data_IF_601134145365
#
_entry.id   IF_601134145365
#
_cell.length_a   1.000
_cell.length_b   1.000
_cell.length_c   1.000
_cell.angle_alpha   90.00
_cell.angle_beta   90.00
_cell.angle_gamma   90.00
#
_symmetry.space_group_name_H-M   'P 1'
#
loop_
_entity.id
_entity.type
_entity.pdbx_description
1 polymer ?
#
# COMPACT_ATOMS: atom_id res chain seq x y z
N UNK A 1 7.37 23.17 -24.79
CA UNK A 1 6.37 23.44 -23.58
C UNK A 1 5.80 24.44 -22.71
N UNK A 2 4.33 24.35 -22.55
CA UNK A 2 3.91 25.56 -22.27
C UNK A 2 4.36 26.44 -21.11
N UNK A 3 3.62 27.93 -21.23
CA UNK A 3 5.23 28.65 -19.53
C UNK A 3 4.72 28.02 -18.24
N UNK A 4 3.33 27.10 -18.38
CA UNK A 4 2.90 26.78 -17.27
C UNK A 4 4.02 25.46 -16.63
N UNK A 5 4.01 24.72 -17.56
CA UNK A 5 4.90 23.08 -17.55
C UNK A 5 6.16 23.98 -17.44
N UNK A 6 7.17 24.39 -18.12
CA UNK A 6 8.24 25.50 -17.80
C UNK A 6 8.08 26.32 -16.19
N UNK A 7 7.46 27.03 -15.44
CA UNK A 7 7.39 27.27 -14.43
C UNK A 7 7.19 26.26 -13.59
N UNK A 8 6.84 25.17 -13.39
CA UNK A 8 6.18 24.01 -12.85
C UNK A 8 7.60 23.31 -12.45
N UNK A 9 8.59 22.79 -13.53
CA UNK A 9 10.04 22.25 -13.88
C UNK A 9 10.88 23.31 -12.55
N UNK A 10 10.43 25.08 -12.62
CA UNK A 10 11.34 26.16 -12.07
C UNK A 10 10.73 25.59 -10.79
N UNK A 11 9.58 25.28 -9.99
CA UNK A 11 9.41 24.91 -9.00
C UNK A 11 9.93 23.94 -8.07
N UNK A 12 9.90 22.87 -9.33
CA UNK A 12 9.98 21.74 -8.98
C UNK A 12 11.48 21.43 -8.04
N UNK A 13 11.98 22.31 -9.22
CA UNK A 13 13.79 22.53 -9.38
C UNK A 13 14.10 22.89 -7.92
N UNK A 14 13.63 23.85 -7.17
CA UNK A 14 13.73 24.85 -6.12
C UNK A 14 12.99 24.61 -4.82
N UNK A 15 12.17 23.01 -4.94
CA UNK A 15 11.55 22.72 -3.54
C UNK A 15 11.37 23.26 -2.20
N UNK A 16 10.10 24.12 -2.50
CA UNK A 16 9.72 25.19 -1.30
C UNK A 16 9.39 23.97 -0.22
N UNK A 17 10.31 24.34 1.53
CA UNK A 17 9.61 23.58 2.32
C UNK A 17 8.85 24.44 3.35
N UNK A 18 7.47 24.20 3.32
CA UNK A 18 6.34 24.55 4.30
C UNK A 18 7.41 24.90 6.10
N UNK A 19 8.14 23.63 6.37
CA UNK A 19 8.25 23.40 7.71
C UNK A 19 9.35 24.37 8.34
N UNK A 20 9.86 24.98 7.38
CA UNK A 20 10.63 26.34 8.16
C UNK A 20 9.74 27.65 8.16
N UNK A 21 8.34 27.50 8.26
CA UNK A 21 6.82 28.25 8.38
C UNK A 21 6.29 27.52 9.67
N UNK A 22 6.41 26.75 10.01
CA UNK A 22 5.64 25.99 11.24
C UNK A 22 6.30 26.08 12.24
N UNK A 23 5.49 26.91 13.12
CA UNK A 23 6.23 26.67 14.79
C UNK A 23 5.48 26.55 15.76
N UNK A 24 5.75 26.24 16.86
CA UNK A 24 5.07 25.83 17.86
C UNK A 24 4.79 27.58 18.07
N UNK A 25 3.61 27.76 18.46
CA UNK A 25 2.83 29.02 18.56
C UNK A 25 1.87 29.36 19.60
N UNK A 26 1.58 30.30 20.63
CA UNK A 26 0.91 30.47 21.56
C UNK A 26 -0.75 30.43 20.83
N UNK A 27 -1.72 29.76 21.59
CA UNK A 27 -3.32 29.92 20.62
C UNK A 27 -3.23 31.31 20.34
N UNK A 28 -2.88 32.61 20.52
CA UNK A 28 -2.98 33.40 20.45
C UNK A 28 -2.76 34.19 18.76
N UNK A 29 -1.28 33.47 18.46
CA UNK A 29 -0.35 33.73 17.55
C UNK A 29 -0.84 33.33 16.03
N UNK A 30 -1.95 31.68 16.44
CA UNK A 30 -2.49 31.56 15.15
C UNK A 30 -3.55 31.72 14.21
N UNK A 31 -3.62 32.10 12.95
CA UNK A 31 -4.64 33.07 12.06
C UNK A 31 -6.19 32.40 12.52
N UNK A 32 -6.73 33.14 12.03
CA UNK A 32 -8.28 32.97 12.67
C UNK A 32 -9.03 31.21 12.28
N UNK A 33 -8.29 31.12 10.88
CA UNK A 33 -8.67 30.01 9.70
C UNK A 33 -7.74 28.37 10.93
N UNK A 34 -6.67 28.90 11.45
CA UNK A 34 -6.24 27.82 12.20
C UNK A 34 -6.56 27.76 13.46
N UNK A 35 -7.47 28.60 13.92
CA UNK A 35 -7.82 28.69 15.27
C UNK A 35 -9.70 27.84 15.19
N UNK A 36 -9.83 28.13 14.09
CA UNK A 36 -11.32 27.28 13.54
C UNK A 36 -11.43 26.11 13.72
N UNK A 37 -10.27 25.34 12.85
CA UNK A 37 -9.96 23.86 12.47
C UNK A 37 -9.32 23.68 13.60
N UNK A 38 -8.60 24.06 14.32
CA UNK A 38 -8.00 23.44 15.63
C UNK A 38 -9.25 22.92 16.78
N UNK A 39 -9.88 24.32 17.01
CA UNK A 39 -10.97 24.46 17.84
C UNK A 39 -11.98 23.25 17.29
N UNK A 40 -12.23 23.09 16.06
CA UNK A 40 -13.40 21.92 15.87
C UNK A 40 -12.34 20.43 15.98
N UNK A 41 -11.79 20.59 15.72
CA UNK A 41 -10.90 19.44 15.69
C UNK A 41 -10.72 18.97 17.43
N UNK A 42 -10.26 19.90 18.64
CA UNK A 42 -10.07 19.75 19.91
C UNK A 42 -11.52 19.17 20.24
N UNK A 43 -12.90 19.99 19.69
CA UNK A 43 -13.96 19.91 20.30
C UNK A 43 -14.60 18.68 20.50
N UNK A 44 -14.32 17.69 19.63
CA UNK A 44 -14.11 16.23 19.91
C UNK A 44 -13.96 15.53 20.93
N UNK A 45 -12.95 15.90 21.38
CA UNK A 45 -11.83 15.11 21.97
C UNK A 45 -11.90 16.00 23.51
N UNK A 46 -13.04 17.08 23.99
CA UNK A 46 -12.45 17.48 25.04
C UNK A 46 -13.10 17.11 26.72
N UNK A 47 -13.94 15.77 26.16
CA UNK A 47 -14.14 14.92 27.45
C UNK A 47 -12.88 13.70 27.65
N UNK A 48 -12.02 13.91 26.70
CA UNK A 48 -10.90 12.63 26.94
C UNK A 48 -9.50 13.58 27.11
N UNK A 49 -9.51 15.18 27.18
CA UNK A 49 -8.09 15.78 27.35
C UNK A 49 -6.96 15.30 28.49
N UNK A 50 -6.20 14.39 28.15
CA UNK A 50 -5.06 14.43 29.52
C UNK A 50 -3.94 15.49 29.83
N UNK A 51 -3.82 16.54 29.11
CA UNK A 51 -2.43 17.65 29.08
C UNK A 51 -3.16 18.80 28.27
N UNK A 52 -1.92 19.39 28.25
CA UNK A 52 -2.09 21.01 27.49
C UNK A 52 -1.36 20.36 26.10
N UNK A 53 -2.12 21.05 25.13
CA UNK A 53 -2.58 20.70 23.70
C UNK A 53 -1.28 21.74 23.22
N UNK A 54 -0.46 21.30 22.57
CA UNK A 54 0.78 22.19 21.81
C UNK A 54 0.20 22.18 20.14
N UNK A 55 0.41 23.53 19.95
CA UNK A 55 -0.49 24.27 18.87
C UNK A 55 0.91 24.44 18.08
N UNK A 56 0.59 24.27 16.67
CA UNK A 56 1.55 24.75 15.78
C UNK A 56 0.96 25.12 14.34
N UNK A 57 1.57 26.52 14.07
CA UNK A 57 0.57 27.15 13.16
C UNK A 57 1.62 28.02 12.22
N UNK A 58 1.78 27.80 10.96
CA UNK A 58 2.31 28.82 9.42
C UNK A 58 2.65 30.10 9.93
N UNK A 59 3.52 30.84 10.44
CA UNK A 59 3.80 32.35 10.54
C UNK A 59 5.08 32.29 9.81
N UNK A 60 5.01 33.46 8.64
CA UNK A 60 5.46 33.84 8.16
C UNK A 60 6.63 34.96 8.54
N UNK A 61 5.75 35.79 9.39
CA UNK A 61 6.77 36.72 10.23
C UNK A 61 7.97 36.14 11.14
N UNK A 62 7.76 35.02 11.25
CA UNK A 62 8.98 34.41 11.49
C UNK A 62 10.30 33.95 11.09
N UNK A 63 10.00 34.17 10.12
CA UNK A 63 11.04 33.34 8.61
C UNK A 63 10.77 33.99 7.04
N UNK A 64 10.94 35.55 7.62
CA UNK A 64 10.02 36.79 6.60
C UNK A 64 11.71 36.53 5.16
N UNK A 65 12.93 36.76 5.63
CA UNK A 65 13.97 36.72 5.05
C UNK A 65 14.09 35.21 4.26
N UNK A 66 13.77 34.15 5.00
CA UNK A 66 13.92 32.79 4.14
C UNK A 66 12.74 32.80 2.68
N UNK A 67 11.64 33.36 2.85
CA UNK A 67 10.85 33.40 2.68
C UNK A 67 10.77 34.62 1.16
N UNK A 68 11.48 35.79 1.37
CA UNK A 68 11.96 36.30 0.43
C UNK A 68 13.40 36.34 -0.47
N UNK A 69 14.36 35.30 0.33
CA UNK A 69 15.21 35.27 -0.60
C UNK A 69 14.48 33.65 -1.29
N UNK A 70 13.63 32.51 -1.39
CA UNK A 70 13.56 31.80 -2.11
C UNK A 70 12.56 32.46 -3.31
N UNK A 71 11.82 33.13 -3.08
CA UNK A 71 11.06 34.39 -4.17
C UNK A 71 12.16 34.65 -4.86
N UNK A 72 13.36 34.88 -4.25
CA UNK A 72 14.04 35.87 -5.01
C UNK A 72 15.12 34.43 -6.21
N UNK A 73 15.00 34.07 -5.26
CA UNK A 73 15.91 32.64 -6.52
C UNK A 73 15.46 32.20 -7.70
N UNK A 74 13.86 32.24 -6.98
CA UNK A 74 12.69 31.90 -8.38
C UNK A 74 12.47 32.99 -9.46
N UNK A 75 12.95 34.60 -9.29
CA UNK A 75 13.38 35.48 -10.03
C UNK A 75 14.48 35.09 -11.06
N UNK A 76 15.48 35.29 -10.25
CA UNK A 76 16.57 34.72 -11.12
C UNK A 76 16.99 33.78 -12.02
N UNK A 77 15.78 32.70 -12.11
CA UNK A 77 15.83 31.56 -12.33
C UNK A 77 14.60 31.84 -13.52
N UNK A 78 13.65 32.40 -13.27
CA UNK A 78 12.76 32.74 -14.48
C UNK A 78 13.79 34.20 -15.20
N UNK A 79 14.25 35.13 -14.61
CA UNK A 79 15.02 36.08 -15.63
C UNK A 79 16.38 35.05 -16.50
N UNK A 80 16.73 33.81 -16.23
CA UNK A 80 17.80 32.98 -17.13
C UNK A 80 16.57 32.76 -18.39
N UNK A 81 15.44 32.65 -18.10
CA UNK A 81 14.33 31.69 -19.26
C UNK A 81 14.17 32.84 -20.20
N UNK A 82 14.30 32.34 -21.56
CA UNK A 82 14.30 33.08 -22.59
C UNK A 82 13.08 34.54 -22.84
N UNK A 83 13.58 35.59 -23.34
CA UNK A 83 12.55 36.69 -23.44
C UNK A 83 11.60 36.67 -23.51
N UNK A 84 10.51 35.82 -24.45
CA UNK A 84 9.32 35.78 -25.08
C UNK A 84 7.89 35.25 -24.27
N UNK A 85 8.71 34.85 -22.96
CA UNK A 85 7.69 34.22 -22.11
C UNK A 85 8.18 34.97 -20.66
N UNK A 86 8.72 35.83 -20.57
CA UNK A 86 9.06 36.41 -18.90
C UNK A 86 8.44 37.20 -18.44
N UNK A 87 7.49 37.95 -19.41
CA UNK A 87 6.25 38.10 -18.46
C UNK A 87 5.43 37.86 -17.77
N UNK A 88 4.60 36.63 -18.65
CA UNK A 88 3.97 35.59 -18.42
C UNK A 88 4.06 34.78 -17.20
N UNK A 89 5.60 34.47 -16.58
CA UNK A 89 6.16 33.76 -15.74
C UNK A 89 6.28 34.37 -14.99
N UNK A 90 6.51 36.21 -14.77
CA UNK A 90 6.46 36.86 -13.60
C UNK A 90 4.94 36.92 -13.23
N UNK A 91 4.22 37.12 -14.15
CA UNK A 91 2.97 36.65 -13.46
C UNK A 91 1.97 35.89 -12.91
N UNK A 92 2.81 35.04 -13.40
CA UNK A 92 2.22 33.39 -12.33
C UNK A 92 3.27 33.70 -11.21
N UNK A 93 4.64 33.87 -10.82
CA UNK A 93 5.39 34.70 -9.88
C UNK A 93 4.48 35.09 -8.85
N UNK A 94 3.72 36.26 -9.31
CA UNK A 94 3.66 37.01 -8.15
C UNK A 94 1.85 36.52 -7.66
N UNK A 95 1.23 35.95 -8.12
CA UNK A 95 0.21 34.58 -8.52
C UNK A 95 0.60 33.91 -7.12
N UNK A 96 1.72 33.04 -7.47
CA UNK A 96 2.48 31.78 -6.74
C UNK A 96 2.92 32.29 -5.77
N UNK A 97 3.75 33.46 -5.47
CA UNK A 97 4.30 33.93 -4.23
C UNK A 97 2.83 34.77 -2.94
N UNK A 98 1.50 34.61 -3.56
CA UNK A 98 0.59 34.70 -3.09
C UNK A 98 -0.18 33.87 -2.45
N UNK A 99 -0.35 32.66 -3.07
CA UNK A 99 -0.33 31.56 -2.98
C UNK A 99 0.50 31.09 -1.90
N UNK A 100 1.69 30.62 -1.83
CA UNK A 100 2.16 30.46 -0.93
C UNK A 100 2.31 31.27 0.63
N UNK A 101 1.85 32.54 0.39
CA UNK A 101 1.41 33.10 2.00
C UNK A 101 0.12 32.50 2.29
N UNK A 102 -0.67 32.45 1.58
CA UNK A 102 -1.62 32.19 1.98
C UNK A 102 -1.54 30.68 2.30
N UNK A 103 -1.26 29.44 1.78
CA UNK A 103 -0.64 28.18 2.06
C UNK A 103 -0.24 28.25 3.14
N UNK A 104 0.92 29.07 3.89
CA UNK A 104 1.18 28.75 5.33
C UNK A 104 0.52 29.57 6.22
N UNK A 105 0.04 30.50 6.12
CA UNK A 105 -1.46 31.21 6.83
C UNK A 105 -2.81 29.43 7.47
N UNK A 106 -2.91 29.06 6.18
CA UNK A 106 -3.42 28.01 6.45
C UNK A 106 -3.07 26.38 6.87
N UNK A 107 -1.59 26.58 7.06
CA UNK A 107 -1.05 24.75 7.57
C UNK A 107 -1.06 25.24 8.99
N UNK A 108 -1.19 24.29 9.35
CA UNK A 108 -1.25 24.22 11.22
C UNK A 108 -1.68 22.27 11.35
N UNK A 109 -1.14 22.04 12.41
CA UNK A 109 -1.30 21.32 12.94
C UNK A 109 -0.94 20.96 14.58
N UNK A 110 -1.65 20.35 15.48
CA UNK A 110 -1.81 20.09 16.65
C UNK A 110 -1.50 18.46 17.69
N UNK A 111 -1.11 18.68 18.95
CA UNK A 111 -0.44 17.36 19.81
C UNK A 111 -2.12 17.20 20.44
N UNK A 112 -2.79 16.73 20.69
CA UNK A 112 -3.60 16.47 21.20
C UNK A 112 -3.53 15.08 22.69
N UNK A 113 -2.92 15.47 23.58
CA UNK A 113 -2.61 14.31 24.60
C UNK A 113 -4.53 13.95 24.92
N UNK A 114 -4.46 12.36 25.00
CA UNK A 114 -5.76 11.76 25.08
C UNK A 114 -5.57 11.47 26.58
N UNK A 115 -6.52 10.53 27.34
CA UNK A 115 -6.61 9.64 28.38
C UNK A 115 -6.37 8.14 27.79
N UNK A 116 -8.37 7.83 27.66
CA UNK A 116 -8.54 6.27 27.35
C UNK A 116 -8.90 6.18 25.63
N UNK A 117 -7.66 5.96 25.05
CA UNK A 117 -7.75 6.06 23.37
C UNK A 117 -6.86 4.69 23.05
N UNK A 118 -7.28 3.99 21.67
CA UNK A 118 -5.77 3.16 21.13
C UNK A 118 -4.35 4.18 21.08
N UNK A 119 -4.43 5.24 21.44
CA UNK A 119 -3.41 6.35 21.59
C UNK A 119 -2.65 7.05 22.55
N UNK A 120 -1.68 7.22 23.06
CA UNK A 120 -1.04 8.20 24.14
C UNK A 120 -1.55 9.98 23.38
N UNK A 121 -1.36 10.07 22.08
CA UNK A 121 -1.54 11.84 21.70
C UNK A 121 -2.01 11.06 20.45
N UNK A 122 -3.23 12.29 20.01
CA UNK A 122 -3.82 12.40 18.64
C UNK A 122 -3.40 13.44 18.08
N UNK A 123 -3.03 13.35 16.69
CA UNK A 123 -2.53 14.22 15.60
C UNK A 123 -3.32 14.82 14.86
N UNK A 124 -3.57 15.91 14.98
CA UNK A 124 -4.55 17.02 14.07
C UNK A 124 -3.65 17.44 12.89
N UNK A 125 -3.94 17.42 11.43
CA UNK A 125 -3.50 18.64 10.53
C UNK A 125 -4.19 18.75 9.77
N UNK A 126 -4.26 20.06 9.00
CA UNK A 126 -4.18 20.64 7.94
C UNK A 126 -3.48 20.24 6.81
N UNK A 127 -4.68 20.23 5.34
CA UNK A 127 -3.18 20.02 4.43
C UNK A 127 -3.59 20.26 3.11
N UNK A 128 -3.32 21.58 3.23
CA UNK A 128 -3.30 22.52 2.21
C UNK A 128 -2.57 21.99 1.10
N UNK A 129 -2.58 22.19 -0.12
CA UNK A 129 -2.26 21.97 -1.49
C UNK A 129 -2.44 22.48 -2.39
N UNK A 130 -1.17 23.19 -3.25
CA UNK A 130 -1.29 23.61 -4.18
C UNK A 130 -1.37 23.09 -5.51
N UNK A 131 -2.52 23.49 -6.08
CA UNK A 131 -2.95 23.21 -7.46
C UNK A 131 -2.45 24.10 -8.84
N UNK A 132 -1.90 23.68 -9.77
CA UNK A 132 -1.67 23.90 -11.19
C UNK A 132 -3.05 23.54 -12.34
N UNK A 133 -3.78 24.28 -12.96
CA UNK A 133 -4.49 24.35 -13.64
C UNK A 133 -4.13 25.11 -14.80
N UNK A 134 -4.27 24.46 -15.90
CA UNK A 134 -4.31 25.47 -17.03
C UNK A 134 -3.75 26.63 -17.51
N UNK A 135 -4.55 27.60 -16.78
CA UNK A 135 -4.15 29.08 -16.82
C UNK A 135 -3.86 29.60 -15.20
N UNK A 136 -4.45 29.23 -14.39
CA UNK A 136 -4.74 29.41 -12.71
C UNK A 136 -3.88 28.55 -11.41
N UNK A 137 -3.25 29.37 -10.90
CA UNK A 137 -2.82 28.66 -9.93
C UNK A 137 -3.96 28.50 -8.42
N UNK A 138 -4.30 27.65 -7.88
CA UNK A 138 -5.30 27.68 -6.50
C UNK A 138 -4.61 27.17 -5.33
N UNK A 139 -5.55 27.40 -4.33
CA UNK A 139 -5.24 26.23 -2.87
C UNK A 139 -6.28 25.93 -2.93
N UNK A 140 -5.63 24.27 -2.74
CA UNK A 140 -6.96 23.43 -1.62
C UNK A 140 -6.78 23.47 -0.48
N UNK A 141 -7.54 24.13 0.53
CA UNK A 141 -7.11 23.43 1.51
C UNK A 141 -8.56 23.06 3.13
N UNK A 142 -9.46 22.42 1.60
CA UNK A 142 -10.34 21.64 2.61
C UNK A 142 -9.75 20.43 3.20
N UNK A 143 -8.65 19.62 2.97
CA UNK A 143 -7.94 18.58 3.23
C UNK A 143 -8.24 18.55 5.13
N UNK A 144 -8.26 17.97 5.85
CA UNK A 144 -8.10 17.64 6.83
C UNK A 144 -7.04 16.15 7.69
N UNK A 145 -6.49 16.00 8.26
CA UNK A 145 -5.87 14.37 8.47
C UNK A 145 -5.97 14.47 10.28
N UNK A 146 -6.31 13.40 10.78
CA UNK A 146 -6.25 12.85 11.82
C UNK A 146 -5.50 11.77 11.84
N UNK A 147 -3.97 11.64 13.03
CA UNK A 147 -3.40 10.11 12.39
C UNK A 147 -2.94 10.05 14.20
N UNK A 148 -2.19 8.64 14.69
CA UNK A 148 -1.38 8.20 15.46
C UNK A 148 -0.90 7.52 15.71
N UNK A 149 -0.06 7.62 16.86
CA UNK A 149 0.64 5.72 16.72
C UNK A 149 -0.03 5.34 17.84
N UNK A 150 -0.29 3.40 17.38
CA UNK A 150 -0.58 2.71 18.44
C UNK A 150 -0.32 1.90 18.44
N UNK A 151 0.02 1.37 19.68
CA UNK A 151 0.88 0.55 20.55
C UNK A 151 0.77 -0.97 19.80
N UNK A 152 0.36 -1.48 18.84
CA UNK A 152 0.05 -2.43 17.93
C UNK A 152 1.04 -2.89 16.63
N UNK A 153 1.59 -3.61 16.27
CA UNK A 153 2.28 -4.11 15.10
C UNK A 153 1.65 -5.08 14.30
N UNK A 154 0.96 -4.33 13.01
CA UNK A 154 0.91 -4.73 12.06
C UNK A 154 1.48 -5.95 11.24
N UNK A 155 1.45 -6.72 9.93
CA UNK A 155 2.38 -7.45 9.58
C UNK A 155 2.87 -6.85 7.87
N UNK A 156 1.58 -5.91 7.76
CA UNK A 156 2.43 -5.32 6.31
C UNK A 156 1.32 -4.09 6.57
N UNK A 157 1.99 -2.85 5.98
CA UNK A 157 1.32 -1.43 5.57
C UNK A 157 0.32 -1.96 4.72
N UNK A 158 -1.02 -1.23 5.24
CA UNK A 158 -2.29 -1.37 4.41
C UNK A 158 -2.70 0.28 3.81
N UNK A 159 -3.58 0.32 3.20
CA UNK A 159 -3.98 0.91 2.84
C UNK A 159 -5.50 1.00 2.14
N UNK A 160 -6.27 1.77 2.27
CA UNK A 160 -7.88 2.21 2.29
C UNK A 160 -7.70 3.00 0.75
N UNK A 161 -8.42 2.13 -0.38
CA UNK A 161 -8.69 2.87 -1.94
C UNK A 161 -10.01 3.00 -2.19
N UNK A 162 -10.72 3.68 -3.05
CA UNK A 162 -11.96 4.06 -3.44
C UNK A 162 -11.23 4.15 -5.10
N UNK A 163 -12.03 3.18 -5.63
CA UNK A 163 -12.46 3.03 -7.12
C UNK A 163 -13.41 3.24 -8.00
N UNK A 164 -12.97 4.47 -9.10
CA UNK A 164 -14.53 4.89 -9.61
C UNK A 164 -15.24 3.60 -10.08
N UNK A 165 -16.58 3.32 -9.56
CA UNK A 165 -18.07 2.39 -10.03
C UNK A 165 -17.23 0.78 -9.57
N UNK A 166 -16.80 0.68 -8.22
CA UNK A 166 -16.40 0.08 -7.65
C UNK A 166 -16.53 -0.49 -6.07
N UNK A 167 -16.32 -1.17 -5.57
CA UNK A 167 -16.55 -1.04 -3.89
C UNK A 167 -14.80 -0.29 -3.51
N UNK A 168 -14.82 -0.07 -2.22
CA UNK A 168 -13.81 0.59 -1.63
C UNK A 168 -13.13 -1.00 -1.16
N UNK A 169 -11.71 -0.77 -1.57
CA UNK A 169 -11.32 -1.88 -0.77
C UNK A 169 -9.75 -1.75 0.52
N UNK A 170 -9.56 -2.10 1.05
CA UNK A 170 -8.17 -2.42 1.70
C UNK A 170 -7.01 -3.54 1.09
N UNK A 171 -5.73 -2.89 0.89
CA UNK A 171 -4.87 -3.25 -0.03
C UNK A 171 -3.45 -3.20 0.54
N UNK A 172 -2.63 -4.05 1.13
CA UNK A 172 -1.82 -3.94 1.25
C UNK A 172 -0.44 -3.23 0.03
N UNK A 173 0.24 -3.04 0.67
CA UNK A 173 1.47 -2.24 -0.24
C UNK A 173 2.36 -3.03 -0.16
N UNK A 174 2.98 -3.48 -1.39
CA UNK A 174 3.98 -4.48 -1.64
C UNK A 174 5.68 -4.14 -1.98
N UNK A 175 6.32 -3.84 -1.02
CA UNK A 175 7.75 -3.03 -0.87
C UNK A 175 7.73 -1.66 -0.04
N UNK A 176 8.57 -1.13 0.09
CA UNK A 176 8.93 0.24 0.58
C UNK A 176 8.12 1.44 0.21
N UNK A 177 7.28 1.88 0.74
CA UNK A 177 7.10 3.01 0.64
C UNK A 177 8.15 4.02 0.24
N UNK A 178 7.64 4.97 -1.32
CA UNK A 178 8.61 5.56 -1.57
C UNK A 178 8.39 7.03 -0.57
N UNK A 179 9.13 7.33 0.26
CA UNK A 179 9.30 8.41 0.92
C UNK A 179 10.32 9.26 0.21
N UNK A 180 10.00 10.40 -0.75
CA UNK A 180 11.40 11.09 -0.72
C UNK A 180 11.89 11.72 0.70
N UNK A 181 12.31 10.99 1.68
CA UNK A 181 12.45 11.83 3.19
C UNK A 181 13.77 10.42 3.75
N UNK A 182 14.26 11.44 4.27
CA UNK A 182 15.56 10.93 4.91
C UNK A 182 15.57 11.16 6.20
N UNK A 183 15.53 10.38 7.46
CA UNK A 183 16.12 11.11 8.81
C UNK A 183 17.37 11.32 8.83
N UNK A 184 17.20 12.14 9.00
CA UNK A 184 18.68 12.79 9.83
C UNK A 184 18.69 12.03 11.63
N UNK A 185 20.24 11.45 11.25
CA UNK A 185 20.29 10.76 12.58
C UNK A 185 19.85 11.12 14.07
N UNK A 186 20.21 12.46 13.83
CA UNK A 186 20.27 13.09 15.36
C UNK A 186 18.78 13.38 15.47
N UNK A 187 17.88 12.56 14.89
CA UNK A 187 16.24 12.66 15.48
C UNK A 187 15.77 11.28 15.21
N UNK A 188 16.31 10.43 15.49
CA UNK A 188 15.82 8.85 15.28
C UNK A 188 14.97 8.70 16.81
N UNK A 189 15.62 9.81 17.72
CA UNK A 189 14.90 9.46 19.26
C UNK A 189 13.60 9.94 19.24
N UNK A 190 12.98 10.72 18.26
CA UNK A 190 11.69 11.81 19.10
C UNK A 190 10.86 10.55 18.08
N UNK A 191 9.43 10.29 18.09
CA UNK A 191 8.25 9.91 17.35
C UNK A 191 8.31 10.45 16.43
N UNK A 192 7.82 9.44 15.40
CA UNK A 192 7.71 9.93 13.80
C UNK A 192 6.59 10.52 13.50
N UNK A 193 5.65 10.16 13.97
CA UNK A 193 4.55 10.54 14.04
C UNK A 193 4.39 11.99 14.13
N UNK A 194 5.89 12.86 14.86
CA UNK A 194 5.33 14.38 15.52
C UNK A 194 6.20 15.05 14.61
N UNK A 195 6.92 14.36 13.13
CA UNK A 195 7.53 14.71 12.39
C UNK A 195 6.04 15.40 11.14
N UNK A 196 6.28 16.48 11.31
CA UNK A 196 5.23 17.55 9.99
C UNK A 196 6.18 17.33 8.60
N UNK A 197 7.34 16.38 8.35
CA UNK A 197 8.03 16.41 7.01
C UNK A 197 8.09 14.78 6.83
N UNK A 198 8.10 13.99 8.25
CA UNK A 198 7.28 12.04 7.76
C UNK A 198 6.42 11.89 7.12
N UNK A 199 5.33 12.69 7.81
CA UNK A 199 4.06 12.73 7.43
C UNK A 199 2.87 13.33 6.12
N UNK A 200 4.39 14.66 5.70
CA UNK A 200 3.76 15.47 4.50
C UNK A 200 4.75 14.31 3.58
N UNK A 201 5.45 13.75 3.32
CA UNK A 201 6.06 12.49 2.52
C UNK A 201 4.95 11.50 2.90
N UNK A 202 4.02 11.16 3.60
CA UNK A 202 3.24 9.63 3.24
C UNK A 202 1.98 10.45 2.80
N UNK A 203 1.80 11.39 2.94
CA UNK A 203 0.43 11.87 2.23
C UNK A 203 0.99 12.25 0.65
N UNK A 204 1.61 12.61 0.56
CA UNK A 204 2.54 12.81 -0.63
C UNK A 204 2.44 11.25 -1.51
N UNK A 205 3.34 10.50 -0.94
CA UNK A 205 3.19 9.30 -1.50
C UNK A 205 1.76 8.64 -1.80
N UNK A 206 0.72 8.93 -0.99
CA UNK A 206 -0.76 8.20 -1.34
C UNK A 206 -1.03 8.83 -2.65
N UNK A 207 -0.71 10.16 -3.10
CA UNK A 207 -1.14 10.58 -4.38
C UNK A 207 0.09 10.32 -5.32
N UNK A 208 0.72 9.58 -5.11
CA UNK A 208 1.82 8.89 -6.52
C UNK A 208 1.14 7.86 -7.17
N UNK A 209 1.75 8.19 -8.75
CA UNK A 209 0.86 7.02 -9.34
C UNK A 209 1.47 5.58 -9.22
N UNK A 210 2.50 5.20 -8.80
CA UNK A 210 3.15 3.98 -8.01
C UNK A 210 1.78 3.22 -7.20
N UNK A 211 1.44 4.20 -6.63
CA UNK A 211 0.30 3.85 -5.28
C UNK A 211 -0.93 3.45 -5.94
N UNK A 212 -1.00 4.20 -6.73
CA UNK A 212 -2.45 4.12 -7.45
C UNK A 212 -2.76 3.37 -8.27
N UNK A 213 -1.47 2.95 -8.89
CA UNK A 213 -1.58 1.41 -9.88
C UNK A 213 -1.37 0.18 -8.87
N UNK A 214 -0.45 0.47 -8.13
CA UNK A 214 -0.83 -0.91 -7.57
C UNK A 214 -2.34 -1.44 -6.63
N UNK A 215 -2.89 -0.28 -6.07
CA UNK A 215 -4.01 -0.69 -5.92
C UNK A 215 -4.99 -0.83 -6.94
N UNK A 216 -4.97 -0.71 -8.31
CA UNK A 216 -5.52 -1.28 -9.83
C UNK A 216 -5.47 -2.78 -9.87
N UNK A 217 -3.95 -2.65 -9.39
CA UNK A 217 -3.27 -4.45 -9.54
C UNK A 217 -3.53 -5.42 -8.93
N UNK A 218 -3.46 -4.38 -7.44
CA UNK A 218 -4.91 -5.87 -6.19
C UNK A 218 -5.62 -6.06 -6.25
N UNK A 219 -6.50 -5.07 -7.25
CA UNK A 219 -7.86 -5.47 -7.25
C UNK A 219 -8.19 -6.52 -8.48
N UNK A 220 -7.54 -6.28 -9.72
CA UNK A 220 -7.81 -7.32 -10.54
C UNK A 220 -7.29 -8.38 -10.80
N UNK A 221 -5.81 -8.71 -10.03
CA UNK A 221 -5.38 -9.75 -9.79
C UNK A 221 -5.17 -10.60 -8.62
N UNK A 222 -5.76 -9.66 -7.49
CA UNK A 222 -6.26 -10.17 -6.69
C UNK A 222 -7.44 -10.75 -5.96
N UNK A 223 -8.25 -10.21 -6.68
CA UNK A 223 -9.66 -10.41 -6.29
C UNK A 223 -10.41 -9.80 -5.25
N UNK A 224 -9.30 -8.61 -4.79
CA UNK A 224 -9.30 -7.86 -3.10
C UNK A 224 -9.03 -9.30 -2.18
N UNK A 225 -8.58 -10.17 -2.39
CA UNK A 225 -8.69 -11.34 -1.01
C UNK A 225 -6.56 -12.14 -1.20
N UNK A 226 -6.11 -12.19 -0.27
CA UNK A 226 -5.16 -12.63 -0.38
C UNK A 226 -4.13 -12.05 0.89
N UNK A 227 -4.17 -10.98 1.79
CA UNK A 227 -3.61 -10.48 2.68
C UNK A 227 -4.40 -10.49 3.74
N UNK A 228 -3.69 -10.85 5.13
CA UNK A 228 -4.59 -11.79 6.27
C UNK A 228 -5.02 -10.62 6.69
N UNK A 229 -4.04 -9.36 6.76
CA UNK A 229 -4.87 -7.78 7.35
C UNK A 229 -5.51 -7.57 6.69
N UNK A 230 -5.57 -7.23 5.62
CA UNK A 230 -6.83 -6.58 4.50
C UNK A 230 -7.90 -7.35 4.32
N UNK A 231 -7.76 -8.05 4.76
CA UNK A 231 -9.13 -9.86 4.16
C UNK A 231 -9.38 -9.64 5.92
N UNK A 232 -9.00 -9.00 6.52
CA UNK A 232 -10.05 -9.10 8.04
C UNK A 232 -10.22 -7.36 8.52
N UNK A 233 -9.73 -6.64 7.01
CA UNK A 233 -10.18 -5.05 7.81
C UNK A 233 -11.52 -5.25 7.00
N UNK A 234 -11.30 -5.82 5.27
CA UNK A 234 -12.94 -5.99 4.78
C UNK A 234 -13.50 -7.02 5.39
N UNK A 235 -13.98 -7.09 6.28
CA UNK A 235 -14.74 -8.32 6.86
C UNK A 235 -15.52 -7.27 8.11
N UNK A 236 -14.95 -6.26 8.77
CA UNK A 236 -15.12 -5.14 9.29
C UNK A 236 -16.30 -4.25 8.81
N UNK A 237 -17.63 -4.39 8.72
CA UNK A 237 -18.79 -3.69 8.34
C UNK A 237 -18.64 -2.28 9.19
N UNK A 238 -18.79 -2.31 10.10
CA UNK A 238 -18.54 -1.37 10.72
C UNK A 238 -17.16 -0.09 10.67
N UNK A 239 -16.21 -0.52 9.84
CA UNK A 239 -15.13 -0.01 9.08
C UNK A 239 -15.18 0.42 7.93
N UNK A 240 -15.84 -0.43 7.03
CA UNK A 240 -16.11 0.17 5.91
C UNK A 240 -17.37 1.26 5.92
N UNK A 241 -18.12 1.18 6.84
CA UNK A 241 -19.62 2.19 6.75
C UNK A 241 -18.96 3.73 7.10
N UNK A 242 -17.78 3.51 7.82
CA UNK A 242 -17.01 4.99 8.38
C UNK A 242 -16.76 5.32 7.46
N UNK A 243 -15.54 4.44 6.54
CA UNK A 243 -14.56 4.91 5.37
C UNK A 243 -16.18 5.53 4.05
N UNK A 244 -16.50 4.58 4.12
CA UNK A 244 -18.02 5.30 3.49
C UNK A 244 -18.45 7.00 3.08
N UNK A 245 -18.74 7.41 4.85
CA UNK A 245 -18.85 8.71 4.62
C UNK A 245 -18.13 9.33 4.85
N UNK A 246 -16.61 9.19 4.21
CA UNK A 246 -15.30 9.94 3.72
C UNK A 246 -15.80 10.66 2.52
N UNK A 247 -15.04 11.89 2.39
CA UNK A 247 -15.17 12.59 1.39
C UNK A 247 -13.61 12.61 0.46
N UNK A 248 -13.70 11.66 -0.70
CA UNK A 248 -12.50 11.15 -1.06
C UNK A 248 -11.84 12.33 -2.28
N UNK A 249 -10.42 12.15 -2.72
CA UNK A 249 -10.12 13.19 -3.65
C UNK A 249 -10.73 13.58 -5.18
N UNK A 250 -11.60 12.05 -5.75
CA UNK A 250 -12.30 12.29 -6.39
C UNK A 250 -13.64 12.57 -6.40
N UNK A 251 -14.24 12.31 -5.15
CA UNK A 251 -15.32 13.22 -4.89
C UNK A 251 -15.17 14.85 -4.62
N UNK A 252 -14.44 15.01 -4.25
CA UNK A 252 -13.87 16.36 -4.09
C UNK A 252 -13.79 16.96 -5.39
N UNK A 253 -13.03 16.29 -6.20
CA UNK A 253 -13.26 16.90 -8.06
C UNK A 253 -11.85 17.01 -7.72
N UNK A 254 -10.93 17.19 -7.00
CA UNK A 254 -9.49 17.66 -6.79
C UNK A 254 -8.67 17.11 -7.51
N UNK A 255 -8.61 15.57 -8.34
CA UNK A 255 -7.88 15.09 -9.09
C UNK A 255 -8.99 14.40 -10.17
N UNK A 256 -8.99 14.57 -11.54
CA UNK A 256 -9.31 13.44 -12.19
C UNK A 256 -8.59 12.38 -12.59
N UNK A 257 -8.57 11.32 -11.46
CA UNK A 257 -8.43 9.96 -11.29
C UNK A 257 -9.31 9.23 -10.91
N UNK A 258 -9.35 8.01 -11.48
CA UNK A 258 -10.31 6.77 -10.74
C UNK A 258 -10.37 6.18 -9.91
N UNK A 259 -8.75 6.76 -8.77
CA UNK A 259 -8.56 6.05 -8.03
C UNK A 259 -8.10 7.01 -6.56
N UNK A 260 -8.79 6.81 -5.40
CA UNK A 260 -8.27 7.65 -4.87
C UNK A 260 -7.94 6.98 -3.06
N UNK A 261 -7.30 7.23 -2.79
CA UNK A 261 -6.65 6.73 -1.55
C UNK A 261 -6.86 8.02 0.12
N UNK A 262 -7.61 6.93 0.51
CA UNK A 262 -8.00 7.69 2.17
C UNK A 262 -7.22 7.70 3.83
N UNK A 263 -6.91 6.11 3.45
CA UNK A 263 -6.14 6.14 4.52
C UNK A 263 -5.05 5.11 4.99
N UNK A 264 -4.13 4.81 5.83
CA UNK A 264 -3.32 3.96 5.54
C UNK A 264 -2.65 4.08 7.14
N UNK A 265 -2.45 2.45 7.17
CA UNK A 265 -1.82 1.47 8.39
C UNK A 265 -0.15 1.39 7.97
N UNK A 266 0.60 2.31 8.53
CA UNK A 266 2.32 2.19 8.42
C UNK A 266 2.37 1.63 9.75
N UNK A 267 3.24 0.01 9.37
CA UNK A 267 4.15 -0.37 11.13
C UNK A 267 5.60 0.29 10.86
N UNK A 268 5.53 0.41 12.01
CA UNK A 268 7.13 1.18 12.66
C UNK A 268 7.52 0.36 13.57
N UNK A 269 8.64 -1.04 12.79
CA UNK A 269 9.42 -2.52 13.55
C UNK A 269 9.95 -2.19 14.18
N UNK A 270 10.78 -0.45 14.57
CA UNK A 270 11.53 -0.35 14.95
C UNK A 270 11.04 0.05 16.73
N UNK A 271 9.76 0.54 16.31
CA UNK A 271 8.99 0.95 17.71
C UNK A 271 8.31 -0.20 18.65
N UNK A 272 7.61 -0.98 17.61
CA UNK A 272 6.85 -2.25 17.79
C UNK A 272 5.30 -1.58 17.68
N UNK A 273 5.03 -0.07 17.33
CA UNK A 273 4.29 0.98 16.60
C UNK A 273 3.43 0.51 15.39
N UNK A 274 2.32 1.29 15.08
CA UNK A 274 1.41 1.03 13.70
C UNK A 274 1.29 2.59 13.45
N UNK A 275 1.70 3.60 12.76
CA UNK A 275 0.80 5.16 12.32
C UNK A 275 0.07 4.87 11.53
N UNK A 276 -1.04 4.88 12.05
CA UNK A 276 -3.08 5.07 11.08
C UNK A 276 -2.95 6.46 10.84
N UNK A 277 -3.11 6.55 9.65
CA UNK A 277 -3.47 7.81 9.37
C UNK A 277 -4.68 8.03 8.35
N UNK A 278 -5.75 9.01 8.48
CA UNK A 278 -6.72 8.93 7.48
C UNK A 278 -6.64 10.42 7.22
N UNK A 279 -7.55 10.89 5.40
CA UNK A 279 -7.45 12.20 4.81
C UNK A 279 -9.20 12.66 5.24
N UNK A 280 -9.84 13.29 4.85
CA UNK A 280 -10.99 13.87 4.57
C UNK A 280 -10.85 15.15 3.86
N UNK A 281 -11.97 15.41 2.94
CA UNK A 281 -11.96 16.39 1.94
C UNK A 281 -12.85 16.89 1.96
N UNK A 282 -14.32 16.72 3.15
CA UNK A 282 -15.49 16.96 2.75
C UNK A 282 -15.47 18.31 3.27
N UNK A 283 -16.54 18.85 3.12
CA UNK A 283 -17.13 20.40 3.60
C UNK A 283 -18.56 20.38 4.54
N UNK A 284 -18.48 18.86 4.70
CA UNK A 284 -19.75 19.28 5.78
C UNK A 284 -19.44 18.96 6.72
N UNK A 285 -20.55 19.86 7.76
CA UNK A 285 -20.05 20.61 9.56
C UNK A 285 -19.48 19.48 10.13
N UNK A 286 -19.78 18.07 9.71
CA UNK A 286 -19.59 16.65 10.49
C UNK A 286 -18.43 16.08 10.13
N UNK A 287 -17.45 16.61 9.15
CA UNK A 287 -16.63 16.22 8.64
C UNK A 287 -15.30 15.68 9.28
N UNK A 288 -15.60 16.65 10.38
CA UNK A 288 -14.07 16.43 11.54
C UNK A 288 -14.80 15.40 12.64
N UNK A 289 -15.36 14.96 12.70
CA UNK A 289 -16.10 13.90 13.22
C UNK A 289 -15.87 12.66 13.02
N UNK A 290 -16.28 12.51 11.37
CA UNK A 290 -16.31 11.78 10.55
C UNK A 290 -15.08 11.09 10.11
N UNK A 291 -14.25 12.25 10.24
CA UNK A 291 -12.64 11.60 9.97
C UNK A 291 -11.77 11.24 11.25
N UNK A 292 -12.58 11.67 12.50
CA UNK A 292 -11.61 11.11 13.29
C UNK A 292 -12.41 9.90 13.92
N UNK A 293 -13.62 9.53 13.49
CA UNK A 293 -14.34 8.41 13.93
C UNK A 293 -13.69 7.29 13.25
N UNK A 294 -13.48 7.69 11.71
CA UNK A 294 -12.90 6.99 10.92
C UNK A 294 -11.57 6.21 11.61
N UNK A 295 -10.44 7.65 11.41
CA UNK A 295 -9.22 7.00 12.45
C UNK A 295 -9.33 6.26 13.45
N UNK A 296 -10.66 6.51 14.53
CA UNK A 296 -10.26 5.43 15.67
C UNK A 296 -10.89 3.96 15.60
N UNK A 297 -11.68 3.69 14.88
CA UNK A 297 -12.07 3.06 14.14
C UNK A 297 -11.57 1.70 13.21
N UNK A 298 -10.37 2.16 12.55
CA UNK A 298 -8.95 1.90 11.77
C UNK A 298 -8.11 1.18 12.98
N UNK A 299 -7.76 2.43 13.57
CA UNK A 299 -6.78 2.23 15.21
C UNK A 299 -7.25 0.94 15.88
N UNK A 300 -8.56 0.53 15.99
CA UNK A 300 -9.01 -0.82 17.11
C UNK A 300 -8.89 -1.47 16.06
N UNK A 301 -9.23 -1.94 15.08
CA UNK A 301 -9.46 -2.67 14.06
C UNK A 301 -7.95 -3.40 13.56
N UNK A 302 -6.72 -2.34 13.53
CA UNK A 302 -5.33 -2.67 13.56
C UNK A 302 -4.79 -3.67 14.93
N UNK A 303 -5.50 -2.95 15.86
CA UNK A 303 -5.16 -3.92 16.84
C UNK A 303 -5.66 -5.21 17.01
N UNK A 304 -6.89 -5.58 16.72
CA UNK A 304 -8.00 -6.57 16.82
C UNK A 304 -7.47 -7.58 15.71
N UNK A 305 -6.72 -7.09 14.64
CA UNK A 305 -6.21 -8.07 13.49
C UNK A 305 -5.33 -8.78 14.35
N UNK A 306 -5.02 -10.09 13.62
CA UNK A 306 -4.63 -11.41 14.15
C UNK A 306 -3.21 -10.98 13.81
N UNK A 307 -2.17 -10.47 15.51
CA UNK A 307 -0.60 -10.69 15.08
C UNK A 307 -0.19 -11.61 14.39
N UNK A 308 0.98 -11.02 13.26
CA UNK A 308 2.15 -11.95 12.94
C UNK A 308 2.27 -13.13 14.23
N UNK A 309 1.85 -13.84 13.83
CA UNK A 309 2.88 -15.16 14.56
C UNK A 309 4.25 -15.45 14.35
N UNK A 310 5.10 -14.24 14.75
CA UNK A 310 6.74 -14.40 14.92
C UNK A 310 6.60 -15.61 15.46
N UNK A 311 6.81 -16.73 14.38
CA UNK A 311 7.19 -17.79 15.26
C UNK A 311 8.09 -17.75 15.66
N UNK A 312 8.74 -17.55 17.39
CA UNK A 312 10.06 -17.94 17.87
C UNK A 312 10.59 -18.95 16.97
N UNK A 313 12.01 -18.65 16.38
CA UNK A 313 12.82 -19.47 15.90
C UNK A 313 12.73 -20.39 16.63
N UNK A 314 12.40 -21.83 16.91
CA UNK A 314 12.16 -23.09 17.39
C UNK A 314 13.09 -22.58 18.38
N UNK A 315 13.07 -22.25 19.79
CA UNK A 315 14.31 -22.81 20.58
C UNK A 315 13.92 -24.24 20.55
N UNK A 316 14.97 -25.02 19.84
CA UNK A 316 15.08 -25.96 20.18
C UNK A 316 15.57 -26.20 21.66
N UNK A 317 14.99 -26.87 22.16
CA UNK A 317 15.34 -27.07 23.73
C UNK A 317 16.59 -27.66 23.25
N UNK A 318 17.91 -27.15 23.69
CA UNK A 318 19.25 -27.25 23.53
C UNK A 318 19.70 -28.40 24.77
N UNK A 319 18.77 -29.42 24.80
CA UNK A 319 19.62 -30.65 25.64
C UNK A 319 20.97 -31.11 24.95
N UNK A 320 21.82 -30.51 25.99
CA UNK A 320 23.41 -30.85 25.56
C UNK A 320 23.82 -32.16 24.83
N UNK A 321 24.32 -32.17 23.67
CA UNK A 321 25.21 -32.99 23.02
C UNK A 321 24.18 -34.02 22.17
N UNK A 322 24.27 -33.49 20.83
CA UNK A 322 24.33 -35.04 19.85
C UNK A 322 24.12 -33.82 18.32
N UNK A 323 25.11 -34.27 17.59
CA UNK A 323 25.35 -33.43 16.32
C UNK A 323 23.75 -32.96 15.78
N UNK A 324 23.46 -31.98 14.83
CA UNK A 324 22.82 -31.52 14.13
C UNK A 324 22.69 -32.32 12.90
N UNK A 325 21.91 -33.52 12.41
CA UNK A 325 21.06 -33.48 11.19
C UNK A 325 19.78 -32.83 10.59
N UNK A 326 19.75 -32.46 9.76
CA UNK A 326 18.53 -31.74 8.79
C UNK A 326 17.76 -32.63 8.36
N UNK A 327 16.30 -33.41 8.78
CA UNK A 327 15.83 -34.39 8.30
C UNK A 327 14.82 -33.93 7.06
N UNK A 328 14.93 -34.19 5.56
CA UNK A 328 13.86 -34.09 4.64
C UNK A 328 12.83 -34.23 5.02
N UNK A 329 11.59 -33.83 3.91
CA UNK A 329 10.06 -34.31 4.26
C UNK A 329 9.99 -36.13 3.79
N UNK A 330 11.39 -36.81 3.39
CA UNK A 330 11.22 -37.68 2.74
C UNK A 330 12.02 -38.76 3.78
N UNK A 331 12.01 -38.26 4.94
CA UNK A 331 13.15 -38.98 5.96
C UNK A 331 14.62 -39.38 5.66
N UNK A 332 15.03 -38.92 4.80
CA UNK A 332 16.34 -38.87 4.91
C UNK A 332 17.32 -37.83 5.87
N UNK A 333 18.43 -38.06 6.76
CA UNK A 333 19.05 -37.07 7.57
C UNK A 333 20.04 -36.64 6.68
N UNK A 334 20.11 -35.47 6.40
CA UNK A 334 21.61 -34.73 6.15
C UNK A 334 22.38 -34.46 6.87
N UNK A 335 23.60 -34.64 6.52
CA UNK A 335 24.37 -34.11 7.96
C UNK A 335 24.50 -32.17 8.04
N UNK A 336 24.55 -31.77 8.29
CA UNK A 336 24.77 -30.49 8.35
C UNK A 336 26.16 -29.89 8.61
N UNK A 337 26.63 -29.31 7.60
CA UNK A 337 28.46 -28.90 7.68
C UNK A 337 28.43 -27.33 8.34
N UNK A 338 29.22 -27.06 9.50
CA UNK A 338 29.52 -25.87 9.59
C UNK A 338 30.69 -25.04 8.39
N UNK A 339 30.25 -23.54 8.84
CA UNK A 339 31.33 -23.13 7.53
C UNK A 339 32.64 -23.25 7.92
N UNK A 340 33.12 -23.49 9.00
CA UNK A 340 34.78 -24.43 9.33
C UNK A 340 35.06 -25.36 8.45
N UNK A 341 34.10 -26.37 8.72
CA UNK A 341 34.02 -28.08 7.64
C UNK A 341 34.15 -27.77 6.62
N UNK A 342 32.94 -27.00 6.25
CA UNK A 342 33.04 -26.85 4.56
C UNK A 342 34.33 -25.97 4.08
N UNK A 343 35.14 -25.21 4.68
CA UNK A 343 36.10 -24.57 4.08
C UNK A 343 37.04 -25.82 4.34
N UNK A 344 37.58 -26.14 5.24
CA UNK A 344 38.14 -27.45 5.29
C UNK A 344 37.99 -28.72 4.64
N UNK A 345 36.85 -29.26 3.84
CA UNK A 345 36.29 -29.91 2.90
C UNK A 345 36.88 -29.59 1.53
N UNK A 346 36.29 -28.29 1.39
CA UNK A 346 36.90 -27.51 -0.11
C UNK A 346 38.04 -27.28 -0.04
N UNK A 347 38.91 -27.11 0.75
CA UNK A 347 40.54 -27.22 0.90
C UNK A 347 41.24 -28.36 0.92
N UNK A 348 40.57 -29.47 1.08
CA UNK A 348 40.83 -30.75 1.02
C UNK A 348 40.49 -31.35 -0.32
N UNK A 349 39.21 -30.82 -1.20
CA UNK A 349 39.39 -30.54 -2.39
C UNK A 349 40.43 -30.21 -3.71
N UNK A 350 40.63 -29.03 -3.11
CA UNK A 350 41.25 -28.32 -3.78
C UNK A 350 43.47 -28.66 -3.60
N UNK A 351 43.64 -28.90 -2.70
CA UNK A 351 44.77 -29.65 -2.29
C UNK A 351 45.13 -31.13 -2.78
N UNK A 352 43.96 -31.95 -2.18
CA UNK A 352 44.26 -33.60 -3.12
C UNK A 352 44.13 -33.65 -4.21
N UNK A 353 45.50 -34.26 -4.96
CA UNK A 353 45.54 -34.97 -6.30
C UNK A 353 44.09 -35.68 -6.87
N UNK A 354 44.05 -34.96 -7.79
CA UNK A 354 42.57 -35.80 -8.84
C UNK A 354 42.80 -37.15 -8.48
N UNK A 355 41.64 -38.02 -8.14
CA UNK A 355 42.03 -39.34 -8.24
C UNK A 355 42.70 -40.54 -8.76
N UNK A 356 43.13 -41.06 -8.74
CA UNK A 356 43.86 -42.05 -9.50
C UNK A 356 42.88 -43.08 -9.93
N UNK A 357 43.29 -42.60 -11.39
CA UNK A 357 42.26 -43.01 -12.60
C UNK A 357 40.94 -42.24 -13.21
N UNK A 358 41.39 -41.02 -12.77
CA UNK A 358 40.44 -39.57 -13.45
C UNK A 358 41.64 -38.79 -14.34
N UNK A 359 41.71 -39.50 -16.09
CA UNK A 359 42.10 -38.34 -16.49
C UNK A 359 41.40 -36.91 -16.38
N UNK A 360 42.20 -35.63 -16.18
CA UNK A 360 41.74 -34.13 -16.87
C UNK A 360 41.54 -33.64 -18.31
N UNK A 361 39.72 -33.98 -18.33
CA UNK A 361 40.19 -33.73 -20.00
C UNK A 361 40.67 -32.38 -20.21
N UNK A 362 41.70 -32.57 -21.00
CA UNK A 362 42.00 -31.02 -22.09
C UNK A 362 40.89 -30.76 -23.20
N UNK A 363 41.13 -29.48 -23.43
CA UNK A 363 41.27 -28.94 -24.55
C UNK A 363 40.09 -29.05 -25.35
N UNK A 364 41.58 -29.99 -26.24
CA UNK A 364 41.46 -31.21 -27.21
C UNK A 364 40.48 -32.26 -27.27
N UNK A 365 40.14 -32.38 -26.23
CA UNK A 365 39.62 -34.23 -25.34
C UNK A 365 38.08 -33.56 -25.65
N UNK A 366 37.69 -32.60 -25.39
CA UNK A 366 36.61 -31.81 -25.00
C UNK A 366 36.22 -31.52 -26.08
N UNK A 367 37.04 -31.29 -27.50
CA UNK A 367 36.80 -31.07 -28.85
C UNK A 367 36.10 -32.35 -29.65
N UNK A 368 37.32 -33.14 -29.52
CA UNK A 368 36.97 -34.76 -29.89
C UNK A 368 35.86 -35.51 -29.90
N UNK A 369 35.20 -35.08 -28.50
CA UNK A 369 34.11 -35.77 -27.70
C UNK A 369 32.83 -34.70 -28.41
N UNK A 370 32.84 -33.23 -28.57
CA UNK A 370 31.75 -33.19 -29.36
C UNK A 370 31.73 -33.46 -31.09
N UNK A 371 32.60 -33.55 -31.66
CA UNK A 371 32.80 -34.21 -33.14
C UNK A 371 32.29 -35.86 -32.98
N UNK A 372 32.48 -36.84 -32.64
CA UNK A 372 31.88 -38.22 -31.70
C UNK A 372 30.67 -38.15 -31.72
N UNK A 373 29.91 -37.31 -30.72
CA UNK A 373 28.86 -36.72 -30.74
C UNK A 373 27.87 -36.24 -31.15
N UNK A 374 28.46 -35.74 -32.76
CA UNK A 374 27.83 -35.47 -33.88
C UNK A 374 28.06 -36.52 -34.54
N UNK A 375 28.69 -37.24 -34.30
CA UNK A 375 28.56 -38.48 -35.84
C UNK A 375 28.04 -40.00 -34.99
N UNK A 376 27.47 -39.64 -33.84
CA UNK A 376 26.49 -40.99 -33.12
C UNK A 376 25.37 -40.51 -32.67
N UNK A 377 24.16 -39.57 -33.51
CA UNK A 377 23.20 -39.16 -32.79
C UNK A 377 22.49 -40.50 -33.61
N UNK A 378 21.85 -41.18 -32.84
CA UNK A 378 20.47 -42.36 -33.16
C UNK A 378 19.88 -42.01 -34.03
N UNK A 379 19.42 -42.72 -35.02
CA UNK A 379 18.53 -42.33 -36.08
C UNK A 379 17.19 -42.38 -35.70
N UNK A 380 16.94 -41.22 -35.49
CA UNK A 380 15.14 -40.98 -34.49
C UNK A 380 15.03 -39.54 -33.62
N UNK A 381 16.41 -39.24 -33.36
CA UNK A 381 16.12 -37.74 -32.27
C UNK A 381 16.24 -36.92 -33.31
N UNK A 382 15.28 -36.34 -34.11
CA UNK A 382 14.65 -35.03 -35.10
C UNK A 382 15.23 -33.78 -34.05
N UNK A 383 16.62 -33.52 -34.43
CA UNK A 383 16.91 -31.68 -34.22
C UNK A 383 16.23 -30.71 -34.75
N UNK A 384 14.81 -30.05 -34.68
CA UNK A 384 14.21 -29.28 -34.88
C UNK A 384 15.14 -28.15 -36.01
N UNK A 385 14.66 -27.81 -36.80
CA UNK A 385 15.62 -26.65 -37.33
C UNK A 385 14.54 -25.40 -36.56
N UNK A 386 15.26 -24.41 -37.01
CA UNK A 386 15.13 -22.98 -36.84
C UNK A 386 13.72 -22.43 -37.15
N UNK A 387 13.45 -22.79 -38.54
CA UNK A 387 12.18 -22.95 -39.28
C UNK A 387 11.33 -23.99 -39.03
N UNK A 388 11.47 -24.94 -38.32
CA UNK A 388 10.16 -25.68 -38.01
C UNK A 388 9.84 -25.40 -36.43
N UNK A 389 10.62 -24.61 -35.82
CA UNK A 389 10.12 -23.64 -34.53
C UNK A 389 9.20 -22.51 -34.77
N UNK A 390 9.36 -21.65 -36.19
CA UNK A 390 8.76 -20.75 -36.24
C UNK A 390 7.40 -21.15 -36.66
N UNK A 391 7.35 -22.23 -37.58
CA UNK A 391 6.64 -23.06 -37.74
C UNK A 391 5.11 -23.69 -36.73
N UNK A 392 6.25 -23.76 -36.03
CA UNK A 392 5.29 -24.86 -34.02
C UNK A 392 4.95 -22.91 -33.78
N UNK A 393 5.21 -21.66 -33.50
CA UNK A 393 5.26 -21.06 -32.88
C UNK A 393 4.07 -20.22 -33.78
N UNK A 394 3.78 -20.36 -34.76
CA UNK A 394 2.73 -20.06 -35.56
C UNK A 394 1.65 -21.03 -35.59
N UNK A 395 1.97 -22.44 -35.51
CA UNK A 395 0.80 -23.26 -35.56
C UNK A 395 0.62 -23.11 -33.87
N UNK A 396 0.73 -22.32 -32.74
CA UNK A 396 0.25 -22.04 -31.59
C UNK A 396 -0.38 -20.81 -31.98
N UNK A 397 -0.52 -20.25 -32.74
CA UNK A 397 -1.35 -18.84 -32.77
C UNK A 397 -2.53 -19.20 -33.04
N UNK A 398 -3.04 -20.87 -33.60
CA UNK A 398 -4.49 -20.82 -34.13
C UNK A 398 -4.94 -22.40 -33.41
N UNK A 399 -6.52 -22.14 -32.82
CA UNK A 399 -7.16 -22.91 -32.10
C UNK A 399 -5.95 -23.29 -30.81
N UNK A 400 -6.48 -23.32 -29.57
CA UNK A 400 -6.07 -23.77 -28.48
C UNK A 400 -8.09 -23.98 -28.52
N UNK A 401 -8.47 -24.88 -28.43
CA UNK A 401 -9.77 -25.04 -27.84
C UNK A 401 -9.57 -25.41 -26.24
N UNK A 402 -9.25 -24.12 -25.83
CA UNK A 402 -9.96 -24.11 -23.91
C UNK A 402 -11.02 -23.95 -23.94
N UNK A 403 -11.58 -24.95 -23.59
CA UNK A 403 -13.50 -24.72 -22.52
C UNK A 403 -13.23 -23.94 -21.90
N UNK A 404 -14.21 -23.10 -21.77
CA UNK A 404 -15.11 -22.26 -21.13
C UNK A 404 -15.01 -22.60 -19.73
N UNK A 405 -13.83 -22.06 -18.89
CA UNK A 405 -14.33 -22.30 -17.54
C UNK A 405 -15.71 -21.81 -16.85
N UNK A 406 -16.12 -22.99 -16.73
CA UNK A 406 -17.49 -22.36 -16.10
C UNK A 406 -17.60 -22.19 -14.36
N UNK A 407 -17.94 -21.53 -13.62
CA UNK A 407 -17.67 -21.61 -12.13
C UNK A 407 -18.19 -23.27 -11.51
N UNK A 408 -17.63 -23.93 -10.55
CA UNK A 408 -18.44 -24.67 -9.68
C UNK A 408 -19.70 -24.67 -9.12
N UNK A 409 -21.13 -25.04 -9.96
CA UNK A 409 -21.91 -24.68 -9.22
C UNK A 409 -22.45 -25.52 -8.50
N UNK A 410 -21.51 -26.17 -8.19
CA UNK A 410 -22.18 -27.97 -7.52
C UNK A 410 -21.32 -28.24 -6.22
N UNK A 411 -19.93 -27.72 -6.46
CA UNK A 411 -19.19 -28.24 -5.22
C UNK A 411 -19.93 -27.59 -3.45
N UNK A 412 -19.99 -28.78 -3.44
CA UNK A 412 -20.40 -29.01 -1.46
C UNK A 412 -19.13 -28.32 -0.62
N UNK A 413 -19.14 -26.89 -0.33
CA UNK A 413 -18.07 -26.44 0.28
C UNK A 413 -17.96 -26.84 1.89
N UNK A 414 -16.99 -27.13 2.83
CA UNK A 414 -16.49 -27.94 3.92
C UNK A 414 -17.34 -27.16 5.11
N UNK A 415 -18.11 -27.35 5.41
CA UNK A 415 -18.83 -26.57 6.93
C UNK A 415 -18.01 -26.20 8.13
N UNK A 416 -16.63 -26.24 7.61
CA UNK A 416 -15.45 -25.78 9.02
C UNK A 416 -14.50 -25.30 8.44
N UNK A 417 -14.26 -25.12 7.06
CA UNK A 417 -13.10 -24.45 6.10
C UNK A 417 -13.46 -23.81 4.67
N UNK A 418 -14.49 -23.87 4.37
CA UNK A 418 -15.19 -23.34 3.21
C UNK A 418 -14.52 -23.59 1.76
N UNK A 419 -13.43 -24.75 2.48
CA UNK A 419 -12.83 -25.90 1.08
C UNK A 419 -14.19 -26.65 0.10
N UNK A 420 -14.05 -25.97 -1.26
CA UNK A 420 -15.22 -27.18 -2.04
C UNK A 420 -14.53 -28.14 -1.81
N UNK A 421 -15.70 -29.17 -2.08
CA UNK A 421 -15.71 -30.61 -2.02
C UNK A 421 -15.77 -31.69 -3.11
N UNK A 422 -14.80 -31.74 -3.88
CA UNK A 422 -15.26 -33.13 -5.11
C UNK A 422 -16.28 -33.94 -4.59
N UNK A 423 -17.08 -34.30 -5.57
CA UNK A 423 -18.22 -35.64 -5.48
C UNK A 423 -17.02 -36.99 -5.16
N UNK A 424 -17.94 -37.58 -3.86
CA UNK A 424 -17.05 -39.03 -3.45
C UNK A 424 -15.89 -38.56 -2.83
N UNK A 425 -15.80 -37.64 -1.73
CA UNK A 425 -14.59 -37.69 -0.49
C UNK A 425 -15.35 -37.26 0.31
N UNK A 426 -14.62 -38.52 1.40
CA UNK A 426 -15.54 -38.86 2.47
C UNK A 426 -15.47 -37.69 3.85
N UNK A 427 -14.08 -37.72 4.03
CA UNK A 427 -13.06 -36.21 4.86
C UNK A 427 -12.63 -35.02 3.63
N UNK A 428 -12.73 -34.08 4.56
CA UNK A 428 -11.83 -32.94 3.96
C UNK A 428 -10.55 -33.27 4.29
N UNK A 429 -9.91 -33.22 2.52
CA UNK A 429 -8.11 -32.76 2.95
C UNK A 429 -7.31 -31.57 3.59
N UNK A 430 -8.26 -30.90 3.90
CA UNK A 430 -7.21 -29.85 4.87
C UNK A 430 -7.52 -29.52 6.53
N UNK A 431 -8.94 -30.33 6.68
CA UNK A 431 -9.34 -30.25 7.91
C UNK A 431 -9.91 -32.02 8.84
N UNK A 432 -9.52 -32.45 7.87
CA UNK A 432 -10.46 -33.83 8.04
C UNK A 432 -11.82 -34.07 8.71
N UNK A 433 -12.76 -32.80 8.40
CA UNK A 433 -13.85 -32.93 8.96
C UNK A 433 -15.03 -33.70 8.08
N UNK A 434 -15.51 -35.08 8.44
CA UNK A 434 -16.41 -35.81 7.43
C UNK A 434 -17.31 -35.22 6.72
N UNK A 435 -17.84 -35.75 5.56
CA UNK A 435 -18.62 -35.48 4.30
C UNK A 435 -19.97 -35.62 5.14
N UNK A 436 -21.06 -35.36 5.51
CA UNK A 436 -22.21 -35.68 5.80
C UNK A 436 -22.91 -36.43 4.36
N UNK A 437 -23.19 -37.23 4.28
CA UNK A 437 -24.06 -37.89 2.65
C UNK A 437 -25.01 -37.32 2.65
N UNK A 438 -25.89 -36.69 3.44
CA UNK A 438 -27.89 -36.04 3.77
C UNK A 438 -27.93 -35.25 2.81
N UNK A 439 -27.33 -34.58 1.76
CA UNK A 439 -27.94 -33.69 0.49
C UNK A 439 -27.80 -34.11 -0.78
N UNK A 440 -28.12 -35.43 -1.11
CA UNK A 440 -28.11 -35.83 -2.77
C UNK A 440 -29.51 -35.73 -2.43
N UNK A 441 -30.58 -34.70 -3.46
CA UNK A 441 -31.42 -34.67 -3.66
C UNK A 441 -31.34 -34.54 -5.23
N UNK A 442 -31.75 -35.42 -5.99
CA UNK A 442 -31.32 -35.47 -7.49
C UNK A 442 -32.44 -34.07 -8.08
N UNK A 443 -32.70 -33.39 -9.15
CA UNK A 443 -33.39 -32.24 -9.66
C UNK A 443 -34.50 -32.99 -10.47
N UNK A 444 -35.35 -33.16 -10.51
CA UNK A 444 -36.58 -33.54 -11.83
C UNK A 444 -37.50 -33.10 -11.34
N UNK A 445 -38.19 -32.09 -12.44
CA UNK A 445 -39.14 -31.45 -12.75
C UNK A 445 -39.93 -30.25 -11.82
N UNK A 446 -39.85 -28.87 -12.16
CA UNK A 446 -41.06 -28.11 -12.25
C UNK A 446 -41.20 -27.58 -13.35
N UNK A 447 -42.61 -27.91 -13.49
CA UNK A 447 -43.33 -27.17 -14.93
C UNK A 447 -44.09 -26.11 -14.09
N UNK A 448 -43.93 -25.12 -14.44
CA UNK A 448 -44.73 -24.05 -13.30
C UNK A 448 -46.44 -24.15 -13.93
N UNK A 449 -47.34 -23.65 -12.98
CA UNK A 449 -48.31 -23.34 -12.85
C UNK A 449 -48.80 -21.93 -13.05
N UNK A 450 -49.07 -21.30 -13.93
CA UNK A 450 -49.41 -19.47 -14.41
C UNK A 450 -50.69 -19.59 -14.26
N UNK A 451 -51.26 -18.72 -13.52
CA UNK A 451 -52.50 -18.25 -13.06
C UNK A 451 -52.22 -17.02 -13.79
N UNK A 452 -52.96 -16.12 -14.54
CA UNK A 452 -53.06 -15.19 -14.49
C UNK A 452 -54.71 -14.89 -15.00
N UNK A 453 -55.77 -14.29 -14.49
CA UNK A 453 -57.75 -14.11 -14.09
C UNK A 453 -57.96 -13.45 -15.38
N UNK A 454 -59.54 -13.56 -15.37
CA UNK A 454 -60.56 -13.00 -15.90
C UNK A 454 -60.70 -12.88 -17.38
N UNK A 455 -61.75 -14.13 -17.60
CA UNK A 455 -62.63 -12.95 -18.23
C UNK A 455 -64.30 -13.86 -18.34
N UNK A 456 -65.38 -12.84 -18.05
CA UNK A 456 -66.14 -13.35 -17.63
C UNK A 456 -67.46 -14.28 -18.73
N UNK A 457 -68.20 -14.54 -18.83
CA UNK A 457 -69.79 -15.23 -19.47
C UNK A 457 -70.21 -16.40 -19.32
N UNK A 458 -71.03 -16.93 -18.69
CA UNK A 458 -72.39 -17.60 -19.34
C UNK A 458 -71.93 -19.10 -19.99
N UNK A 459 -72.63 -19.94 -19.45
CA UNK A 459 -74.03 -20.78 -19.84
C UNK A 459 -74.18 -22.21 -19.05
N UNK A 460 -75.69 -22.04 -18.79
CA UNK A 460 -76.33 -23.38 -17.58
C UNK A 460 -75.98 -23.58 -16.67
#
# INVERSE_FOLDING_TARGET
MSVQEKFKEIIEKHKFDVLNYIFLSPKEELTQFQKDNINNAISILEGNLSGPIQYFGGNLKKNEEEFDNFINQLKEEIEKASDDNQKDLNDLLKKYSKILKEYINKSCYAIIPVKEMPWTDVLFRTVPIILFEEKTIKLFDKIISFYGEINCLIAKTAIHGRIKGEDPLFAPIMGSLNLDFEFKESEQKAKKSFKYSYISAIINSLESISIKNHLTRYHEGYQRRGEPICDFLMKKDDLINVFDKLTSSMESGRVDTKISIIGIALPIPSDKTTLVLVLNEGEDPGRFEKCFEATLRFSAACCEAPKPQIQPPQASQQLPGQGSSVRTPGGQELKVWTAEELAEQASKRGTSSIPEGMDSWTEDDLSKMSKERQSNLPEGMEVWTEEELQKLAKKRQGNLDIPSWEPDKDMVECSNCGYSLRAGWDECPICATPVDDKNKETPDSMEENNQKPEDTENLD
#
